data_IF_571716419554
#
_entry.id   IF_571716419554
#
_cell.length_a   1.000
_cell.length_b   1.000
_cell.length_c   1.000
_cell.angle_alpha   90.00
_cell.angle_beta   90.00
_cell.angle_gamma   90.00
#
_symmetry.space_group_name_H-M   'P 1'
#
loop_
_entity.id
_entity.type
_entity.pdbx_description
1 polymer ?
#
# COMPACT_ATOMS: atom_id res chain seq x y z
N UNK A 1 27.94 27.48 16.40
CA UNK A 1 26.95 28.55 16.66
C UNK A 1 26.37 27.95 15.73
N UNK A 2 24.83 27.51 16.31
CA UNK A 2 23.70 27.64 15.39
C UNK A 2 23.04 28.71 15.21
N UNK A 3 23.19 29.02 13.69
CA UNK A 3 22.50 30.77 13.35
C UNK A 3 21.13 30.66 12.97
N UNK A 4 20.31 29.43 13.13
CA UNK A 4 19.07 29.41 13.07
C UNK A 4 18.23 29.72 14.37
N UNK A 5 17.14 29.62 14.19
CA UNK A 5 16.26 30.39 15.29
C UNK A 5 15.63 29.27 15.65
N UNK A 6 15.82 28.82 17.06
CA UNK A 6 15.24 27.54 17.60
C UNK A 6 13.74 27.04 17.13
N UNK A 7 12.68 27.86 16.77
CA UNK A 7 11.26 27.50 15.86
C UNK A 7 11.69 26.62 14.94
N UNK A 8 12.75 27.54 14.01
CA UNK A 8 12.77 27.10 12.61
C UNK A 8 13.75 26.09 12.42
N UNK A 9 14.39 25.91 13.44
CA UNK A 9 15.40 24.15 13.29
C UNK A 9 14.42 23.24 13.83
N UNK A 10 13.27 23.03 14.78
CA UNK A 10 12.35 22.33 15.40
C UNK A 10 11.61 21.84 13.87
N UNK A 11 11.36 22.82 13.04
CA UNK A 11 10.63 22.74 11.38
C UNK A 11 11.30 22.09 10.83
N UNK A 12 13.14 22.14 10.40
CA UNK A 12 13.31 21.52 9.75
C UNK A 12 13.78 19.95 10.06
N UNK A 13 13.69 19.97 11.44
CA UNK A 13 14.06 18.50 12.16
C UNK A 13 12.37 17.54 11.77
N UNK A 14 11.75 18.32 12.13
CA UNK A 14 10.44 17.42 12.14
C UNK A 14 10.01 17.35 10.75
N UNK A 15 10.48 17.88 9.76
CA UNK A 15 10.09 17.78 8.10
C UNK A 15 11.68 16.46 7.58
N UNK A 16 12.73 16.53 8.83
CA UNK A 16 13.46 15.68 8.61
C UNK A 16 13.62 14.10 8.57
N UNK A 17 12.46 14.12 9.37
CA UNK A 17 11.71 12.73 9.88
C UNK A 17 11.15 12.11 8.83
N UNK A 18 10.65 12.47 7.82
CA UNK A 18 10.30 12.24 6.93
C UNK A 18 10.94 11.35 5.90
N UNK A 19 10.82 9.79 5.83
CA UNK A 19 11.70 9.01 4.71
C UNK A 19 12.06 9.67 3.44
N UNK A 20 12.84 9.96 2.90
CA UNK A 20 13.79 10.10 1.46
C UNK A 20 13.47 11.98 1.42
N UNK A 21 13.79 12.66 3.19
CA UNK A 21 13.56 13.97 3.11
C UNK A 21 15.18 14.26 3.86
N UNK A 22 15.85 14.43 3.23
CA UNK A 22 17.39 14.34 4.29
C UNK A 22 17.10 16.35 4.45
N UNK A 23 17.97 16.92 5.25
CA UNK A 23 18.27 17.70 6.24
C UNK A 23 18.09 19.55 4.70
N UNK A 24 18.79 19.14 3.39
CA UNK A 24 18.57 20.38 2.62
C UNK A 24 17.14 20.56 2.16
N UNK A 25 16.51 19.40 1.79
CA UNK A 25 14.72 19.53 1.27
C UNK A 25 14.24 20.09 2.98
N UNK A 26 14.51 19.21 4.00
CA UNK A 26 13.92 20.25 4.90
C UNK A 26 13.81 21.44 5.16
N UNK A 27 15.04 22.18 4.96
CA UNK A 27 15.40 23.18 5.02
C UNK A 27 14.29 24.04 4.12
N UNK A 28 14.22 23.76 2.76
CA UNK A 28 13.76 24.14 1.86
C UNK A 28 12.81 24.54 2.29
N UNK A 29 12.07 23.17 2.98
CA UNK A 29 10.11 23.00 3.00
C UNK A 29 10.02 24.01 4.14
N UNK A 30 10.80 24.26 4.97
CA UNK A 30 10.97 24.83 6.56
C UNK A 30 10.58 25.94 6.07
N UNK A 31 11.65 26.94 5.28
CA UNK A 31 11.69 28.42 4.77
C UNK A 31 10.37 28.46 3.92
N UNK A 32 9.66 27.52 3.30
CA UNK A 32 8.70 28.04 2.13
C UNK A 32 7.31 28.02 3.39
N UNK A 33 7.45 27.21 4.24
CA UNK A 33 6.53 27.54 5.26
C UNK A 33 6.36 28.94 6.27
N UNK A 34 7.70 29.41 6.07
CA UNK A 34 7.97 30.74 6.52
C UNK A 34 7.35 31.88 5.64
N UNK A 35 7.05 31.75 4.55
CA UNK A 35 6.90 32.47 3.36
C UNK A 35 5.25 32.26 3.24
N UNK A 36 4.72 31.31 3.96
CA UNK A 36 3.08 31.37 3.57
C UNK A 36 2.50 32.46 5.02
N UNK A 37 1.27 32.81 4.11
CA UNK A 37 0.13 33.46 5.36
C UNK A 37 -0.03 32.73 6.26
N UNK A 38 -0.77 33.24 7.63
CA UNK A 38 -0.89 32.72 8.55
C UNK A 38 -1.97 31.34 8.59
N UNK A 39 -2.81 32.22 7.84
CA UNK A 39 -4.09 31.59 7.58
C UNK A 39 -3.54 30.32 6.57
N UNK A 40 -2.67 29.89 5.37
CA UNK A 40 -2.14 28.90 5.00
C UNK A 40 -1.23 27.77 5.75
N UNK A 41 -0.58 28.38 6.78
CA UNK A 41 0.05 27.83 7.68
C UNK A 41 -0.92 27.50 8.85
N UNK A 42 -1.66 27.65 9.15
CA UNK A 42 -2.92 27.61 9.94
C UNK A 42 -3.17 26.02 9.74
N UNK A 43 -4.01 26.39 8.01
CA UNK A 43 -4.47 25.46 7.31
C UNK A 43 -4.02 24.27 7.41
N UNK A 44 -2.17 23.97 6.63
CA UNK A 44 -1.95 22.83 6.38
C UNK A 44 -1.49 22.17 7.81
N UNK A 45 -1.05 23.15 8.96
CA UNK A 45 -1.21 22.66 10.00
C UNK A 45 -1.80 21.43 10.70
N UNK A 46 -3.97 22.30 10.45
CA UNK A 46 -4.51 21.96 10.31
C UNK A 46 -4.93 20.67 9.75
N UNK A 47 -4.69 20.17 8.58
CA UNK A 47 -5.17 19.28 7.85
C UNK A 47 -4.00 18.13 8.12
N UNK A 48 -3.14 18.32 8.63
CA UNK A 48 -1.55 17.42 9.44
C UNK A 48 -2.28 16.41 10.42
N UNK A 49 -3.30 17.78 11.33
CA UNK A 49 -3.44 16.88 12.80
C UNK A 49 -5.01 16.55 12.74
N UNK A 50 -5.96 16.93 11.48
CA UNK A 50 -7.15 16.21 11.48
C UNK A 50 -7.02 14.92 10.57
N UNK A 51 -5.96 14.79 9.24
CA UNK A 51 -5.65 13.42 8.81
C UNK A 51 -5.10 12.39 9.98
N UNK A 52 -4.12 12.64 10.55
CA UNK A 52 -3.35 11.83 11.62
C UNK A 52 -4.53 11.67 12.83
N UNK A 53 -5.98 12.38 12.98
CA UNK A 53 -6.56 12.16 14.16
C UNK A 53 -8.08 11.44 13.95
N UNK A 54 -8.23 11.59 12.60
CA UNK A 54 -9.61 11.79 11.93
C UNK A 54 -9.88 10.16 11.14
N UNK A 55 -8.37 9.90 10.65
CA UNK A 55 -8.49 8.53 9.93
C UNK A 55 -7.77 6.97 10.45
N UNK A 56 -8.40 6.24 10.35
CA UNK A 56 -8.25 5.20 11.39
C UNK A 56 -8.37 4.03 10.00
N UNK A 57 -8.07 2.41 10.47
CA UNK A 57 -8.28 1.54 9.59
C UNK A 57 -9.31 0.93 9.87
N UNK A 58 -10.13 1.12 8.53
CA UNK A 58 -11.33 0.05 8.33
C UNK A 58 -11.20 -1.15 8.93
N UNK A 59 -12.30 -1.59 9.72
CA UNK A 59 -12.59 -2.50 10.29
C UNK A 59 -12.56 -3.98 9.43
N UNK A 60 -12.67 -3.68 7.90
CA UNK A 60 -12.96 -4.90 7.57
C UNK A 60 -11.81 -5.07 6.42
N UNK A 61 -11.46 -4.08 5.53
CA UNK A 61 -10.21 -4.45 4.68
C UNK A 61 -8.52 -3.79 5.25
N UNK A 62 -8.49 -3.35 6.49
CA UNK A 62 -7.54 -2.08 6.80
C UNK A 62 -7.41 -1.35 6.10
N UNK A 63 -7.86 -0.34 4.87
CA UNK A 63 -7.73 0.58 4.57
C UNK A 63 -8.00 1.57 5.34
N UNK A 64 -7.19 2.96 4.77
CA UNK A 64 -7.22 4.30 5.81
C UNK A 64 -8.84 4.70 5.40
N UNK A 65 -9.41 4.97 6.67
CA UNK A 65 -11.10 5.96 6.52
C UNK A 65 -11.07 6.73 7.77
N UNK A 66 -11.91 7.52 7.72
CA UNK A 66 -13.04 8.16 8.27
C UNK A 66 -14.12 7.86 9.28
N UNK A 67 -14.34 6.94 8.58
CA UNK A 67 -15.80 6.25 9.14
C UNK A 67 -15.02 4.65 9.27
N UNK A 68 -16.14 3.87 10.32
CA UNK A 68 -16.29 2.82 10.89
C UNK A 68 -15.81 1.06 9.74
N UNK A 69 -16.20 1.74 8.64
CA UNK A 69 -16.33 0.96 6.93
C UNK A 69 -16.09 1.73 6.07
N UNK A 70 -14.79 1.83 5.16
CA UNK A 70 -14.77 2.57 4.40
C UNK A 70 -15.49 2.36 3.22
N UNK A 71 -15.52 3.24 2.23
CA UNK A 71 -16.37 3.78 1.27
C UNK A 71 -16.24 2.34 0.38
N UNK A 72 -15.35 1.23 -0.10
CA UNK A 72 -15.46 0.65 -0.72
C UNK A 72 -15.79 -0.65 -0.66
N UNK A 73 -15.63 -0.87 0.56
CA UNK A 73 -16.08 -2.08 1.68
C UNK A 73 -17.87 -1.87 1.95
N UNK A 74 -18.12 -0.71 1.87
CA UNK A 74 -19.54 -0.59 2.20
C UNK A 74 -20.40 -0.22 0.80
N UNK A 75 -19.27 -0.04 -0.22
CA UNK A 75 -20.25 -0.73 -1.91
C UNK A 75 -21.07 -1.48 -1.95
N UNK A 76 -22.07 -1.83 -1.97
CA UNK A 76 -22.97 -2.96 -2.40
C UNK A 76 -22.63 -3.08 -4.12
N UNK A 77 -22.06 -2.77 -4.93
CA UNK A 77 -21.87 -2.85 -6.27
C UNK A 77 -20.81 -3.95 -6.30
N UNK A 78 -19.80 -3.99 -5.16
CA UNK A 78 -18.39 -4.73 -5.37
C UNK A 78 -18.49 -6.04 -5.07
N UNK A 79 -17.81 -7.09 -6.30
CA UNK A 79 -17.99 -7.99 -6.31
C UNK A 79 -17.43 -8.90 -4.72
N UNK A 80 -18.11 -9.18 -3.79
CA UNK A 80 -17.55 -10.03 -2.86
C UNK A 80 -16.89 -11.01 -3.09
N UNK A 81 -17.10 -11.62 -4.17
CA UNK A 81 -16.05 -13.07 -4.29
C UNK A 81 -15.12 -13.18 -4.48
N UNK A 82 -14.01 -11.81 -4.74
CA UNK A 82 -12.73 -11.53 -5.75
C UNK A 82 -12.29 -10.52 -4.25
N UNK A 83 -11.33 -10.80 -3.78
CA UNK A 83 -10.24 -10.06 -3.13
C UNK A 83 -8.78 -9.59 -3.39
N UNK A 84 -8.53 -8.55 -2.84
CA UNK A 84 -7.52 -8.10 -3.73
C UNK A 84 -6.55 -8.01 -2.43
N UNK A 85 -5.37 -8.79 -2.60
CA UNK A 85 -4.69 -8.41 -1.53
C UNK A 85 -3.20 -7.18 -1.54
N UNK A 86 -3.16 -6.50 -1.06
CA UNK A 86 -2.11 -5.49 -1.26
C UNK A 86 -1.42 -5.12 0.36
N UNK A 87 -0.15 -4.59 -0.46
CA UNK A 87 0.87 -4.17 0.96
C UNK A 87 0.21 -2.68 1.45
N UNK A 88 0.21 -2.17 1.13
CA UNK A 88 -0.14 -0.60 1.39
C UNK A 88 -1.39 0.06 1.02
N UNK A 89 -1.91 0.92 1.54
CA UNK A 89 -2.73 1.79 1.66
C UNK A 89 -3.24 2.65 0.38
N UNK A 90 -1.88 2.80 -0.54
CA UNK A 90 -1.86 3.48 -1.82
C UNK A 90 -2.03 2.60 -3.07
N UNK A 91 -1.55 1.11 -2.74
CA UNK A 91 -1.94 0.48 -4.00
C UNK A 91 -3.25 0.38 -4.13
N UNK A 92 -3.87 0.21 -3.23
CA UNK A 92 -5.66 0.16 -3.32
C UNK A 92 -6.08 1.10 -4.55
N UNK A 93 -5.29 2.58 -4.05
CA UNK A 93 -5.22 3.94 -4.89
C UNK A 93 -4.75 3.99 -6.37
N UNK A 94 -3.75 2.61 -6.56
CA UNK A 94 -3.44 2.89 -7.66
C UNK A 94 -4.07 1.77 -8.49
N UNK A 95 -4.62 0.22 -8.19
CA UNK A 95 -5.51 -0.20 -8.64
C UNK A 95 -6.70 0.75 -9.16
N UNK A 96 -7.54 1.37 -8.06
CA UNK A 96 -8.77 2.13 -8.01
C UNK A 96 -8.50 2.86 -9.24
N UNK A 97 -7.48 4.02 -9.55
CA UNK A 97 -7.13 4.62 -10.61
C UNK A 97 -8.04 4.06 -12.19
N UNK A 98 -7.20 2.42 -12.45
CA UNK A 98 -7.36 1.69 -13.70
C UNK A 98 -9.02 1.48 -13.71
N UNK A 99 -9.79 1.74 -12.90
CA UNK A 99 -11.59 1.69 -12.58
C UNK A 99 -12.21 0.17 -13.55
N UNK A 100 -11.06 -0.85 -13.50
CA UNK A 100 -11.38 -2.06 -14.16
C UNK A 100 -11.85 -2.94 -12.97
N UNK A 101 -11.15 -2.77 -11.50
CA UNK A 101 -11.21 -3.82 -10.64
C UNK A 101 -12.38 -3.19 -9.88
N UNK A 102 -13.18 -3.88 -9.68
CA UNK A 102 -14.69 -3.78 -9.29
C UNK A 102 -14.68 -5.13 -7.74
N UNK A 103 -13.62 -5.77 -7.40
CA UNK A 103 -13.52 -6.65 -6.34
C UNK A 103 -13.50 -5.67 -5.43
N UNK A 104 -12.88 -6.24 -3.40
CA UNK A 104 -12.84 -6.04 -2.50
C UNK A 104 -11.17 -5.98 -2.46
N UNK A 105 -10.66 -5.44 -1.32
CA UNK A 105 -9.38 -5.12 -0.88
C UNK A 105 -9.33 -5.58 0.71
N UNK A 106 -7.91 -6.49 0.87
CA UNK A 106 -6.91 -6.67 2.30
C UNK A 106 -6.22 -5.48 1.92
N UNK A 107 -5.78 -5.14 3.15
CA UNK A 107 -4.18 -4.27 3.33
C UNK A 107 -3.39 -4.74 4.36
N UNK A 108 -2.19 -5.37 3.86
CA UNK A 108 -1.39 -6.23 4.90
C UNK A 108 -0.44 -5.47 6.01
N UNK A 109 -0.05 -4.02 5.57
CA UNK A 109 0.70 -2.94 5.78
C UNK A 109 2.53 -3.53 6.12
N UNK A 110 2.90 -4.24 5.04
CA UNK A 110 3.89 -4.98 4.64
C UNK A 110 4.26 -6.11 4.54
N UNK A 111 5.25 -6.70 4.19
CA UNK A 111 5.50 -8.10 3.55
C UNK A 111 6.52 -8.54 4.98
N UNK A 112 6.64 -10.29 4.55
CA UNK A 112 7.25 -11.05 5.02
C UNK A 112 8.45 -10.63 5.08
N UNK A 113 9.50 -10.19 5.57
CA UNK A 113 11.35 -10.05 6.05
C UNK A 113 11.13 -10.53 7.21
N UNK A 114 11.98 -11.53 7.15
CA UNK A 114 12.53 -12.38 8.57
C UNK A 114 14.05 -11.73 8.88
N UNK A 115 14.30 -11.29 7.94
CA UNK A 115 16.06 -10.86 8.26
C UNK A 115 15.89 -9.07 9.00
N UNK A 116 14.52 -8.53 8.67
CA UNK A 116 14.20 -7.14 9.44
C UNK A 116 13.14 -7.75 10.44
N UNK A 117 13.11 -8.82 10.86
CA UNK A 117 11.95 -9.32 11.39
C UNK A 117 10.87 -9.11 11.44
N UNK A 118 10.43 -9.12 10.65
CA UNK A 118 9.18 -8.80 10.20
C UNK A 118 8.17 -10.25 9.83
N UNK A 119 7.45 -10.77 10.94
CA UNK A 119 6.44 -11.56 10.58
C UNK A 119 5.26 -11.61 10.72
N UNK A 120 4.58 -12.67 10.34
CA UNK A 120 3.15 -12.72 9.77
C UNK A 120 2.16 -12.02 11.06
N UNK A 121 2.53 -12.24 12.19
CA UNK A 121 1.90 -11.20 13.30
C UNK A 121 1.87 -9.83 13.51
N UNK A 122 3.20 -9.35 12.73
CA UNK A 122 3.29 -7.62 12.57
C UNK A 122 2.11 -7.28 11.77
N UNK A 123 1.87 -8.36 10.09
CA UNK A 123 0.71 -7.86 9.44
C UNK A 123 -0.62 -8.40 9.52
N UNK A 124 -1.74 -7.75 9.18
CA UNK A 124 -2.71 -8.33 9.10
C UNK A 124 -3.33 -9.09 8.54
N UNK A 125 -2.45 -10.33 8.32
CA UNK A 125 -3.00 -11.77 7.96
C UNK A 125 -3.60 -12.40 8.61
N UNK A 126 -4.15 -12.18 10.43
CA UNK A 126 -4.86 -12.80 11.02
C UNK A 126 -6.67 -12.16 10.62
N UNK A 127 -6.24 -10.75 10.13
CA UNK A 127 -7.86 -10.67 9.78
C UNK A 127 -8.31 -10.73 8.62
N UNK A 128 -7.04 -11.03 7.72
CA UNK A 128 -7.23 -11.66 6.67
C UNK A 128 -7.77 -12.92 6.69
N UNK A 129 -7.39 -13.91 7.16
CA UNK A 129 -7.58 -15.35 7.52
C UNK A 129 -9.55 -15.31 8.00
N UNK A 130 -9.34 -14.50 9.21
CA UNK A 130 -10.69 -14.20 9.66
C UNK A 130 -12.04 -13.94 8.54
N UNK A 131 -11.63 -13.00 7.89
CA UNK A 131 -12.90 -12.28 6.73
C UNK A 131 -13.08 -13.19 5.81
N UNK A 132 -12.13 -14.94 5.60
CA UNK A 132 -11.93 -15.72 4.62
C UNK A 132 -12.72 -16.80 4.86
N UNK A 133 -13.33 -16.66 6.77
CA UNK A 133 -14.12 -17.88 6.86
C UNK A 133 -15.21 -17.78 6.78
N UNK A 134 -15.88 -16.97 5.63
CA UNK A 134 -17.35 -16.73 5.58
C UNK A 134 -17.94 -17.31 4.18
N UNK A 135 -16.97 -18.34 3.53
CA UNK A 135 -17.07 -18.71 2.18
C UNK A 135 -17.82 -17.86 1.14
N UNK A 136 -17.72 -16.30 1.43
CA UNK A 136 -17.99 -15.56 0.08
C UNK A 136 -16.92 -15.85 -1.14
N UNK A 137 -16.00 -15.38 -0.24
CA UNK A 137 -14.75 -14.91 -1.12
C UNK A 137 -14.11 -16.35 -2.22
N UNK A 138 -14.38 -16.21 -3.26
CA UNK A 138 -13.35 -17.61 -4.46
C UNK A 138 -12.63 -17.51 -4.42
N UNK A 139 -11.33 -15.85 -4.46
CA UNK A 139 -10.57 -15.86 -5.08
C UNK A 139 -9.66 -14.72 -4.52
N UNK A 140 -8.27 -15.00 -4.37
CA UNK A 140 -7.93 -13.73 -3.25
C UNK A 140 -6.61 -13.74 -4.68
N UNK A 141 -6.15 -12.25 -4.96
CA UNK A 141 -5.48 -11.96 -5.96
C UNK A 141 -4.24 -11.47 -4.97
N UNK A 142 -3.00 -12.24 -5.14
CA UNK A 142 -2.01 -11.38 -4.28
C UNK A 142 -1.44 -10.54 -5.15
N UNK A 143 -1.49 -8.98 -5.51
CA UNK A 143 -1.57 -8.16 -5.73
C UNK A 143 -0.21 -6.92 -4.90
N UNK A 144 1.19 -7.95 -4.88
CA UNK A 144 2.19 -7.49 -3.90
C UNK A 144 3.03 -6.84 -5.14
N UNK A 145 4.15 -6.13 -4.71
CA UNK A 145 5.13 -5.56 -5.72
C UNK A 145 6.51 -6.96 -6.30
N UNK A 146 6.36 -7.33 -7.36
CA UNK A 146 7.69 -8.30 -8.00
C UNK A 146 9.55 -8.02 -6.69
N UNK A 147 8.98 -8.20 -5.51
CA UNK A 147 10.24 -8.26 -4.79
C UNK A 147 10.01 -9.95 -4.16
N UNK A 148 11.07 -10.03 -3.32
CA UNK A 148 11.60 -11.58 -2.93
C UNK A 148 10.87 -11.75 -1.84
N UNK A 149 10.66 -10.79 -0.97
CA UNK A 149 9.64 -10.67 -0.23
C UNK A 149 8.23 -10.52 -0.37
N UNK A 150 7.77 -9.85 -1.43
CA UNK A 150 6.31 -10.02 -2.14
C UNK A 150 6.18 -11.44 -2.44
N UNK A 151 7.33 -12.42 -3.56
CA UNK A 151 6.90 -13.27 -3.73
C UNK A 151 6.93 -14.31 -2.91
N UNK A 152 7.53 -14.15 -1.56
CA UNK A 152 7.61 -15.19 -0.40
C UNK A 152 6.39 -15.07 0.66
N UNK A 153 5.68 -13.76 0.45
CA UNK A 153 4.60 -13.02 1.40
C UNK A 153 3.24 -13.66 0.10
N UNK A 154 3.08 -13.90 -0.53
CA UNK A 154 2.35 -14.11 -1.96
C UNK A 154 1.99 -16.21 -1.53
N UNK A 155 3.72 -16.46 -1.69
CA UNK A 155 3.55 -18.22 -1.40
C UNK A 155 3.00 -18.25 -0.08
N UNK A 156 3.50 -17.85 1.03
CA UNK A 156 3.12 -18.16 2.38
C UNK A 156 1.68 -17.56 2.59
N UNK A 157 0.71 -17.16 2.06
CA UNK A 157 -0.47 -16.66 1.81
C UNK A 157 -1.23 -17.89 1.32
N UNK A 158 -1.05 -17.75 0.08
CA UNK A 158 -1.28 -19.02 -0.81
C UNK A 158 -1.69 -20.42 -0.22
N UNK A 159 -0.63 -20.99 0.77
CA UNK A 159 -0.49 -22.12 1.35
C UNK A 159 -1.54 -22.03 2.49
N UNK A 160 -1.85 -21.08 3.03
CA UNK A 160 -3.17 -20.38 4.30
C UNK A 160 -4.19 -20.91 3.27
N UNK A 161 -4.12 -19.98 2.21
CA UNK A 161 -5.39 -19.76 1.95
C UNK A 161 -6.14 -21.46 0.91
N UNK A 162 -5.30 -21.81 0.29
CA UNK A 162 -5.67 -22.95 -0.74
C UNK A 162 -6.33 -24.41 0.11
N UNK A 163 -5.79 -24.54 1.32
CA UNK A 163 -6.95 -25.54 2.22
C UNK A 163 -8.05 -25.46 2.00
N UNK A 164 -8.58 -23.51 2.01
CA UNK A 164 -9.85 -23.20 2.44
C UNK A 164 -10.94 -23.17 1.20
N UNK A 165 -10.42 -24.12 0.21
CA UNK A 165 -10.91 -24.15 -0.91
C UNK A 165 -11.19 -22.79 -1.93
N UNK A 166 -10.51 -21.60 -1.45
CA UNK A 166 -9.94 -20.63 -2.18
C UNK A 166 -9.31 -20.73 -3.55
N UNK A 167 -9.46 -20.07 -4.31
CA UNK A 167 -8.53 -19.63 -5.57
C UNK A 167 -7.44 -19.01 -5.06
N UNK A 168 -6.34 -18.94 -5.41
CA UNK A 168 -5.25 -18.02 -4.90
C UNK A 168 -4.50 -17.64 -6.12
N UNK A 169 -4.49 -16.62 -6.82
CA UNK A 169 -3.79 -16.01 -7.69
C UNK A 169 -3.25 -14.75 -7.57
N UNK A 170 -2.09 -14.37 -8.69
CA UNK A 170 -1.18 -12.78 -8.24
C UNK A 170 -1.29 -12.73 -9.58
N UNK A 171 -1.12 -10.97 -9.63
CA UNK A 171 -0.70 -10.25 -10.79
C UNK A 171 0.38 -10.20 -12.28
N UNK A 172 -0.47 -10.49 -12.95
CA UNK A 172 0.29 -10.89 -14.16
C UNK A 172 1.81 -10.42 -13.87
N UNK A 173 3.19 -10.71 -13.96
CA UNK A 173 4.07 -10.44 -14.72
C UNK A 173 4.55 -10.08 -15.79
N UNK A 174 4.79 -8.95 -16.10
CA UNK A 174 5.40 -8.74 -18.16
C UNK A 174 6.11 -7.46 -18.13
N UNK A 175 5.94 -7.23 -19.32
CA UNK A 175 6.89 -6.49 -19.72
C UNK A 175 5.48 -5.04 -20.54
N UNK A 176 6.06 -4.16 -19.54
CA UNK A 176 5.06 -2.73 -19.15
C UNK A 176 4.64 -2.23 -20.83
N UNK A 177 3.86 -1.62 -20.92
CA UNK A 177 3.23 -1.32 -22.05
C UNK A 177 3.33 -0.22 -22.96
N UNK A 178 4.27 -0.11 -24.29
CA UNK A 178 5.08 0.44 -24.85
C UNK A 178 6.27 0.38 -24.65
N UNK A 179 6.68 -0.52 -23.52
CA UNK A 179 8.20 -0.77 -23.57
C UNK A 179 9.09 -1.14 -24.27
N UNK A 180 10.32 -1.18 -24.78
CA UNK A 180 10.84 -2.11 -25.99
C UNK A 180 11.47 -3.33 -25.17
N UNK A 181 11.66 -4.66 -26.13
CA UNK A 181 12.07 -6.09 -25.64
C UNK A 181 13.46 -5.41 -25.32
N UNK A 182 14.00 -4.84 -26.65
CA UNK A 182 15.39 -4.86 -26.03
C UNK A 182 16.53 -3.76 -24.97
N UNK A 183 15.04 -3.60 -24.17
CA UNK A 183 15.40 -2.45 -22.98
C UNK A 183 15.56 -2.93 -21.12
N UNK A 184 14.62 -4.36 -21.51
CA UNK A 184 14.20 -5.20 -20.87
C UNK A 184 14.91 -6.23 -19.98
N UNK A 185 15.54 -6.13 -18.81
CA UNK A 185 16.18 -7.04 -18.06
C UNK A 185 16.01 -8.37 -18.12
N UNK A 186 16.83 -9.00 -17.88
CA UNK A 186 16.88 -10.64 -18.00
C UNK A 186 15.48 -11.14 -17.05
N UNK A 187 15.83 -10.63 -16.31
CA UNK A 187 14.36 -11.19 -14.79
C UNK A 187 13.20 -10.94 -15.28
N UNK A 188 12.70 -9.54 -15.76
CA UNK A 188 11.61 -9.13 -16.42
C UNK A 188 11.33 -9.93 -17.70
N UNK A 189 12.35 -10.16 -18.43
CA UNK A 189 12.12 -11.29 -20.03
C UNK A 189 11.51 -12.65 -19.24
N UNK A 190 12.27 -13.28 -18.48
CA UNK A 190 12.50 -14.77 -17.71
C UNK A 190 11.11 -14.66 -17.30
N UNK A 191 10.23 -14.17 -16.85
CA UNK A 191 9.27 -13.49 -15.77
C UNK A 191 8.03 -13.49 -16.88
N UNK A 192 8.06 -12.63 -17.91
CA UNK A 192 7.26 -12.24 -19.28
C UNK A 192 7.25 -14.07 -19.67
N UNK A 193 8.09 -14.40 -20.03
CA UNK A 193 8.01 -15.76 -21.27
C UNK A 193 7.59 -16.99 -20.06
N UNK A 194 7.65 -16.76 -18.93
CA UNK A 194 7.13 -17.74 -17.88
C UNK A 194 6.11 -18.12 -17.72
N UNK A 195 5.74 -16.53 -17.88
CA UNK A 195 3.89 -16.43 -17.86
C UNK A 195 3.01 -15.71 -18.97
N UNK A 196 3.39 -16.36 -20.72
CA UNK A 196 3.07 -16.09 -21.68
C UNK A 196 1.31 -16.73 -21.44
N UNK A 197 0.46 -16.16 -22.04
CA UNK A 197 -0.87 -16.72 -22.28
C UNK A 197 -0.90 -17.21 -23.60
N UNK A 198 -2.02 -17.99 -24.26
CA UNK A 198 -2.35 -18.21 -25.17
C UNK A 198 -3.44 -16.62 -25.73
N UNK A 199 -3.54 -16.34 -27.43
CA UNK A 199 -4.14 -15.45 -28.05
C UNK A 199 -5.36 -15.48 -28.16
#
# INVERSE_FOLDING_TARGET
MEYTAAPLEKLIEAFSKFSGIGRKSATRMAYQVMSMSDEDAASLAGAIQNAHTKLHRCRICQNYTDADVCSICANAKRDRSILCVVEHPRDVQAIERTREYNGLYHVLYGLLNPLDGITAEQLTVKELLARLGDDTVKEVIMAMNPTVEGDATAMYLAKLIKPMGIKATRLAYGLPTGSSLEYADESTLYRALSGRGEL
#
